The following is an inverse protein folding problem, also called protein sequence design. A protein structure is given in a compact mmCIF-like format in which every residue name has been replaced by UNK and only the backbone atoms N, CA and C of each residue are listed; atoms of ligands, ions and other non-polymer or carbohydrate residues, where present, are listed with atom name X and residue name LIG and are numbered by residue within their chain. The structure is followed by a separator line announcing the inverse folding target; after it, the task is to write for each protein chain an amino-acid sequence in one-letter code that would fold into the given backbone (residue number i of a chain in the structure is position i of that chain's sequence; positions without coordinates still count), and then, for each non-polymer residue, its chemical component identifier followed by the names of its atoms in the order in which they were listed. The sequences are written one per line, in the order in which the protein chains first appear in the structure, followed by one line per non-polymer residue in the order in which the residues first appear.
data_IF_660210531640
#
_entry.id   IF_660210531640
#
_cell.length_a   1.000
_cell.length_b   1.000
_cell.length_c   1.000
_cell.angle_alpha   90.00
_cell.angle_beta   90.00
_cell.angle_gamma   90.00
#
_symmetry.space_group_name_H-M   'P 1'
#
loop_
_entity.id
_entity.type
_entity.pdbx_description
1 polymer ?
#
# COMPACT_ATOMS: atom_id res chain seq x y z
N UNK A 1 -0.06 4.57 -15.86
CA UNK A 1 -1.21 5.15 -16.27
C UNK A 1 -0.53 6.72 -15.57
N UNK A 2 -1.55 7.32 -17.32
CA UNK A 2 -1.02 8.67 -17.17
C UNK A 2 -1.96 9.48 -17.37
N UNK A 3 -2.28 10.66 -16.90
CA UNK A 3 -3.46 11.63 -16.19
C UNK A 3 -3.63 12.91 -16.81
N UNK A 4 -3.38 13.45 -18.37
CA UNK A 4 -3.45 14.54 -18.74
C UNK A 4 -4.02 15.63 -18.24
N UNK A 5 -5.25 15.35 -18.09
CA UNK A 5 -6.59 16.25 -17.48
C UNK A 5 -6.11 16.61 -16.10
N UNK A 6 -6.15 15.51 -15.27
CA UNK A 6 -5.66 16.19 -13.81
C UNK A 6 -4.48 16.82 -13.54
N UNK A 7 -3.50 16.68 -14.68
CA UNK A 7 -2.25 17.60 -14.86
C UNK A 7 -1.95 17.78 -16.01
N UNK A 8 -2.78 19.40 -15.94
CA UNK A 8 -2.74 20.44 -17.39
C UNK A 8 -1.19 20.88 -17.60
N UNK A 9 -0.51 21.02 -16.67
CA UNK A 9 1.26 21.90 -16.92
C UNK A 9 1.87 20.44 -17.03
N UNK A 10 1.38 19.24 -16.93
CA UNK A 10 3.00 18.46 -17.56
C UNK A 10 3.24 18.19 -16.42
N UNK A 11 2.98 17.80 -15.04
CA UNK A 11 3.54 17.84 -14.01
C UNK A 11 3.93 16.19 -13.66
N UNK A 12 5.33 15.83 -12.99
CA UNK A 12 5.73 14.86 -13.15
C UNK A 12 5.04 13.95 -12.15
N UNK A 13 4.74 12.70 -11.98
CA UNK A 13 3.91 11.72 -11.02
C UNK A 13 5.31 11.57 -10.07
N UNK A 14 4.91 11.11 -9.07
CA UNK A 14 5.96 10.31 -8.10
C UNK A 14 6.82 9.74 -8.75
N UNK A 15 8.34 9.85 -7.97
CA UNK A 15 9.34 9.02 -8.59
C UNK A 15 10.74 8.90 -7.47
N UNK A 16 11.18 7.72 -8.05
CA UNK A 16 12.46 7.84 -6.69
C UNK A 16 13.23 8.51 -5.94
N UNK A 17 13.37 9.67 -7.15
CA UNK A 17 14.30 10.75 -6.92
C UNK A 17 13.54 12.00 -6.10
N UNK A 18 12.57 12.19 -6.03
CA UNK A 18 11.53 13.00 -5.15
C UNK A 18 12.06 13.15 -3.77
N UNK A 19 12.62 14.29 -3.23
CA UNK A 19 13.12 14.69 -2.11
C UNK A 19 12.38 15.27 -1.16
N UNK A 20 12.63 15.21 0.17
CA UNK A 20 11.85 16.49 1.27
C UNK A 20 12.38 17.76 0.29
N UNK A 21 11.63 18.63 1.47
CA UNK A 21 12.54 20.32 1.39
C UNK A 21 13.25 20.21 2.75
N UNK A 22 14.49 21.08 2.62
CA UNK A 22 15.50 20.89 3.37
C UNK A 22 15.17 21.06 4.97
N UNK A 23 13.96 21.76 5.00
CA UNK A 23 13.56 21.82 6.67
C UNK A 23 13.13 20.74 7.19
N UNK A 24 12.59 19.88 6.44
CA UNK A 24 11.54 18.59 6.93
C UNK A 24 13.06 17.59 6.33
N UNK A 25 14.00 17.26 6.07
CA UNK A 25 14.85 16.52 5.66
C UNK A 25 15.63 16.47 6.95
N UNK A 26 15.65 15.04 7.17
CA UNK A 26 16.56 14.13 8.55
C UNK A 26 17.46 13.56 7.66
N UNK A 27 18.64 13.21 8.48
CA UNK A 27 19.72 12.32 8.14
C UNK A 27 19.32 11.01 7.58
N UNK A 28 18.21 10.56 8.08
CA UNK A 28 17.39 8.99 8.16
C UNK A 28 16.42 9.31 6.77
N UNK A 29 15.41 10.16 7.04
CA UNK A 29 14.65 10.49 5.48
C UNK A 29 15.05 11.49 4.95
N UNK A 30 15.44 11.67 3.74
CA UNK A 30 15.72 12.15 3.06
C UNK A 30 14.82 12.50 1.78
N UNK A 31 14.55 11.26 1.45
CA UNK A 31 13.19 10.72 0.01
C UNK A 31 11.96 10.45 0.44
N UNK A 32 11.08 11.28 -0.38
CA UNK A 32 9.84 11.32 -0.52
C UNK A 32 9.19 10.25 -0.80
N UNK A 33 8.44 9.37 0.55
CA UNK A 33 7.69 8.47 0.12
C UNK A 33 6.77 8.75 -0.86
N UNK A 34 6.19 7.25 -1.32
CA UNK A 34 5.23 7.74 -2.83
C UNK A 34 3.47 7.50 -1.77
N UNK A 35 3.51 6.92 -0.52
CA UNK A 35 2.24 7.37 0.65
C UNK A 35 2.31 8.73 0.79
N UNK A 36 3.04 9.33 1.17
CA UNK A 36 3.27 11.22 1.49
C UNK A 36 3.31 11.84 0.02
N UNK A 37 3.68 11.44 -1.25
CA UNK A 37 3.46 12.29 -1.90
C UNK A 37 1.61 12.10 -2.23
N UNK A 38 0.84 11.10 -2.67
CA UNK A 38 -0.24 10.70 -2.57
C UNK A 38 -1.29 11.78 -1.71
N UNK A 39 -1.05 11.18 -0.50
CA UNK A 39 -1.34 12.28 0.64
C UNK A 39 -1.46 13.52 0.48
N UNK A 40 -0.44 14.28 0.20
CA UNK A 40 -0.30 15.58 0.15
C UNK A 40 -1.28 15.56 -1.44
N UNK A 41 -1.27 15.32 -2.75
CA UNK A 41 -2.20 15.58 -3.55
C UNK A 41 -3.29 15.47 -3.17
N UNK A 42 -3.93 14.77 -2.05
CA UNK A 42 -5.77 14.18 -2.38
C UNK A 42 -6.05 14.77 -0.87
N UNK A 43 -4.90 15.66 0.33
CA UNK A 43 -5.17 17.00 1.30
C UNK A 43 -6.25 17.71 0.57
N UNK A 44 -7.06 18.27 1.02
CA UNK A 44 -8.48 19.10 0.88
C UNK A 44 -7.68 20.44 1.47
N UNK A 45 -7.66 21.51 0.83
CA UNK A 45 -7.36 22.75 0.59
C UNK A 45 -8.19 23.96 0.53
N UNK A 46 -8.19 25.22 1.10
CA UNK A 46 -9.09 26.37 0.49
C UNK A 46 -8.60 26.66 -1.34
N UNK A 47 -9.73 26.42 -1.96
CA UNK A 47 -9.63 27.18 -2.99
C UNK A 47 -9.87 25.69 -4.32
N UNK A 48 -9.84 26.11 -5.79
CA UNK A 48 -10.17 25.21 -6.57
C UNK A 48 -9.13 24.27 -7.04
N UNK A 49 -9.56 23.08 -6.49
CA UNK A 49 -8.72 21.70 -7.21
C UNK A 49 -9.33 21.35 -8.36
N UNK A 50 -8.29 21.04 -9.49
CA UNK A 50 -8.69 19.83 -10.38
C UNK A 50 -8.97 18.54 -9.97
N UNK A 51 -7.99 18.30 -9.26
CA UNK A 51 -8.25 16.93 -8.31
C UNK A 51 -8.95 16.47 -8.00
N UNK A 52 -9.82 17.54 -7.37
CA UNK A 52 -10.99 17.51 -6.63
C UNK A 52 -12.03 17.41 -7.07
N UNK A 53 -12.27 18.14 -8.65
CA UNK A 53 -13.45 18.78 -9.27
C UNK A 53 -13.58 17.43 -10.10
N UNK A 54 -12.70 16.63 -10.36
CA UNK A 54 -12.64 15.67 -11.82
C UNK A 54 -13.56 14.66 -11.71
N UNK A 55 -14.60 14.87 -10.40
CA UNK A 55 -15.34 13.38 -10.29
C UNK A 55 -15.04 11.90 -10.48
N UNK A 56 -15.56 11.45 -11.21
CA UNK A 56 -14.99 9.75 -11.78
C UNK A 56 -13.63 9.53 -11.91
N UNK A 57 -12.86 10.94 -12.24
CA UNK A 57 -11.57 10.28 -13.00
C UNK A 57 -10.62 10.43 -11.79
N UNK A 58 -11.26 11.10 -10.71
CA UNK A 58 -10.14 11.46 -9.10
C UNK A 58 -11.12 9.83 -8.74
N UNK A 59 -11.73 9.07 -9.18
CA UNK A 59 -12.05 8.27 -8.26
C UNK A 59 -10.65 6.82 -8.69
N UNK A 60 -10.85 7.06 -9.98
CA UNK A 60 -9.86 6.52 -10.93
C UNK A 60 -8.59 6.49 -10.08
N UNK A 61 -7.87 7.88 -10.16
CA UNK A 61 -6.73 8.37 -9.44
C UNK A 61 -6.56 7.76 -8.22
N UNK A 62 -7.32 7.95 -7.44
CA UNK A 62 -7.20 7.66 -5.64
C UNK A 62 -7.49 5.71 -6.17
N UNK A 63 -7.65 5.26 -6.75
CA UNK A 63 -7.57 3.62 -6.58
C UNK A 63 -6.18 3.24 -7.45
N UNK A 64 -5.88 3.64 -8.33
CA UNK A 64 -4.43 3.66 -8.89
C UNK A 64 -3.19 4.16 -8.02
N UNK A 65 -3.43 5.33 -7.15
CA UNK A 65 -2.47 5.21 -6.29
C UNK A 65 -2.88 4.56 -4.83
N UNK A 66 -3.53 3.69 -4.55
CA UNK A 66 -3.74 3.02 -3.67
C UNK A 66 -3.03 1.39 -4.09
N UNK A 67 -3.38 1.36 -5.29
CA UNK A 67 -2.53 -0.11 -5.75
C UNK A 67 -1.09 0.39 -6.29
N UNK A 68 -0.43 1.51 -6.36
CA UNK A 68 0.41 1.55 -6.80
C UNK A 68 1.50 1.48 -4.92
N UNK A 69 0.78 1.92 -4.37
CA UNK A 69 1.33 1.96 -2.67
C UNK A 69 1.25 0.75 -2.11
N UNK A 70 0.21 0.12 -2.50
CA UNK A 70 0.10 -1.20 -1.57
C UNK A 70 1.22 -2.36 -2.63
N UNK A 71 1.37 -2.03 -4.04
CA UNK A 71 2.40 -3.08 -4.75
C UNK A 71 3.66 -2.09 -3.97
N UNK A 72 4.06 -0.90 -3.70
CA UNK A 72 5.37 -0.67 -3.30
C UNK A 72 5.27 -1.42 -1.36
N UNK A 73 4.76 -1.15 -0.89
CA UNK A 73 4.29 -2.36 0.49
C UNK A 73 5.01 -3.66 0.44
N UNK A 74 4.35 -4.23 -0.21
CA UNK A 74 4.51 -5.65 -0.75
C UNK A 74 5.77 -5.77 -1.03
N UNK A 75 6.40 -5.00 -2.13
CA UNK A 75 7.73 -5.46 -2.04
C UNK A 75 8.66 -5.28 -1.51
N UNK A 76 8.31 -3.96 -0.52
CA UNK A 76 9.07 -3.73 0.49
C UNK A 76 9.01 -4.99 1.67
N UNK A 77 8.36 -5.29 1.87
CA UNK A 77 7.97 -7.19 2.86
C UNK A 77 8.98 -8.20 1.99
N UNK A 78 8.37 -8.25 1.01
CA UNK A 78 9.16 -9.65 0.46
C UNK A 78 10.78 -9.04 0.33
N UNK A 79 11.14 -7.72 0.31
CA UNK A 79 12.81 -7.65 0.56
C UNK A 79 13.50 -7.73 1.89
N UNK A 80 12.21 -7.14 2.69
CA UNK A 80 12.64 -7.14 4.29
C UNK A 80 12.35 -8.47 4.95
N UNK A 81 11.94 -9.60 4.49
CA UNK A 81 11.51 -10.15 5.08
C UNK A 81 12.70 -11.11 6.02
N UNK A 82 13.78 -10.41 6.02
CA UNK A 82 14.75 -11.17 7.10
C UNK A 82 15.12 -10.60 8.28
N UNK A 83 14.37 -8.95 8.06
CA UNK A 83 14.29 -7.92 9.35
C UNK A 83 13.14 -8.50 9.76
N UNK A 84 12.09 -8.57 9.59
CA UNK A 84 10.60 -8.87 10.00
C UNK A 84 11.24 -10.59 10.51
N UNK A 85 10.96 -10.43 11.79
CA UNK A 85 10.93 -11.54 13.33
C UNK A 85 10.52 -13.46 12.35
N UNK A 86 10.79 -13.50 11.00
CA UNK A 86 10.92 -14.72 10.66
C UNK A 86 11.72 -15.52 11.70
N UNK A 87 12.75 -15.33 12.30
CA UNK A 87 13.27 -16.53 13.17
C UNK A 87 12.03 -17.20 14.07
N UNK A 88 10.96 -16.33 14.13
CA UNK A 88 9.14 -17.08 15.35
C UNK A 88 8.65 -18.09 14.47
N UNK A 89 8.77 -17.54 13.22
CA UNK A 89 8.04 -18.46 11.95
C UNK A 89 8.86 -19.67 11.36
N UNK A 90 10.01 -19.83 11.31
CA UNK A 90 10.58 -20.74 10.82
C UNK A 90 10.42 -22.27 11.35
N UNK A 91 9.78 -22.50 12.23
CA UNK A 91 9.32 -23.69 12.55
C UNK A 91 8.25 -24.01 11.58
N UNK A 92 7.11 -23.06 11.52
CA UNK A 92 6.21 -23.22 10.54
C UNK A 92 6.28 -23.33 9.19
N UNK A 93 7.57 -22.16 8.84
CA UNK A 93 7.93 -22.76 7.38
C UNK A 93 8.57 -24.45 7.22
N UNK A 94 9.39 -24.54 8.34
CA UNK A 94 9.76 -25.69 8.09
C UNK A 94 8.50 -27.12 8.14
N UNK A 95 7.64 -26.73 9.10
CA UNK A 95 6.28 -27.57 8.75
C UNK A 95 5.24 -27.69 6.86
N UNK A 96 5.65 -26.51 6.79
CA UNK A 96 4.93 -26.23 5.65
C UNK A 96 5.64 -26.97 4.37
N UNK A 97 6.62 -26.67 4.26
CA UNK A 97 7.77 -27.16 3.66
C UNK A 97 7.93 -28.64 3.55
N UNK A 98 8.12 -29.39 4.66
CA UNK A 98 7.51 -30.93 4.99
C UNK A 98 6.28 -31.25 4.23
N UNK A 99 4.85 -30.69 4.23
CA UNK A 99 3.88 -30.81 3.60
C UNK A 99 4.00 -30.65 2.19
N UNK A 100 4.50 -29.42 1.99
CA UNK A 100 4.85 -29.53 0.37
C UNK A 100 5.53 -30.57 -0.22
N UNK A 101 6.85 -31.07 0.33
CA UNK A 101 7.36 -31.93 -0.25
C UNK A 101 6.54 -33.24 0.28
N UNK A 102 5.57 -33.68 0.61
CA UNK A 102 4.97 -34.94 0.79
C UNK A 102 3.84 -34.58 -0.26
N UNK A 103 3.05 -34.10 -0.37
CA UNK A 103 1.83 -33.16 -1.76
C UNK A 103 2.89 -33.03 -2.95
N UNK A 104 4.24 -32.91 -3.01
CA UNK A 104 4.55 -33.00 -4.48
C UNK A 104 4.59 -31.46 -5.06
N UNK A 105 4.25 -30.56 -3.73
CA UNK A 105 3.81 -29.22 -4.34
C UNK A 105 5.48 -28.22 -4.23
N UNK A 106 5.17 -27.52 -5.48
CA UNK A 106 6.63 -26.74 -5.95
C UNK A 106 6.79 -25.26 -4.56
N UNK A 107 7.53 -25.13 -3.92
CA UNK A 107 7.34 -24.00 -2.57
C UNK A 107 8.56 -23.31 -2.95
N UNK A 108 8.54 -22.43 -3.88
CA UNK A 108 10.00 -22.06 -4.56
C UNK A 108 10.47 -20.19 -3.87
N UNK A 109 9.32 -19.63 -3.12
CA UNK A 109 9.41 -18.82 -1.77
C UNK A 109 8.13 -18.86 -1.56
N UNK A 110 8.29 -18.46 0.01
CA UNK A 110 7.51 -18.63 0.86
C UNK A 110 7.31 -16.68 1.35
N UNK A 111 6.75 -16.02 1.37
CA UNK A 111 6.55 -14.68 1.54
C UNK A 111 5.58 -14.72 3.22
N UNK A 112 5.65 -14.31 4.09
CA UNK A 112 5.01 -14.33 5.47
C UNK A 112 4.29 -12.58 5.18
N UNK A 113 2.93 -12.24 5.15
CA UNK A 113 2.47 -11.34 5.45
C UNK A 113 2.07 -10.85 6.71
N UNK A 114 2.25 -9.84 7.44
CA UNK A 114 1.65 -9.47 8.40
C UNK A 114 0.29 -9.81 8.71
N UNK A 115 -0.41 -10.07 9.61
CA UNK A 115 -1.84 -10.20 10.24
C UNK A 115 -2.72 -9.31 9.47
N UNK A 116 -2.10 -7.76 9.92
CA UNK A 116 -2.71 -7.04 9.47
C UNK A 116 -2.79 -6.79 8.03
N UNK A 117 -2.50 -7.27 7.18
CA UNK A 117 -2.79 -7.41 5.85
C UNK A 117 -4.56 -7.76 5.45
N UNK A 118 -4.74 -6.64 4.13
CA UNK A 118 -5.94 -6.44 3.87
C UNK A 118 -6.19 -8.01 3.25
N UNK A 119 -7.25 -9.16 3.88
CA UNK A 119 -7.34 -10.40 3.21
C UNK A 119 -7.39 -11.44 4.39
N UNK A 120 -5.96 -10.98 4.98
CA UNK A 120 -5.84 -12.08 6.09
C UNK A 120 -7.04 -12.56 7.11
N UNK A 121 -7.23 -13.57 7.67
CA UNK A 121 -8.22 -14.13 8.38
C UNK A 121 -8.53 -13.43 10.08
N UNK A 122 -7.25 -12.84 10.19
CA UNK A 122 -7.83 -11.77 11.47
C UNK A 122 -8.30 -10.49 10.83
N UNK A 123 -8.04 -10.16 10.18
CA UNK A 123 -8.55 -8.64 9.16
C UNK A 123 -10.20 -9.22 9.55
N UNK A 124 -10.51 -10.26 8.64
CA UNK A 124 -11.79 -10.59 7.94
C UNK A 124 -13.01 -10.69 9.34
N UNK A 125 -11.85 -11.00 10.74
CA UNK A 125 -12.82 -11.66 11.87
C UNK A 125 -13.25 -10.63 12.76
N UNK A 126 -12.66 -9.29 12.34
CA UNK A 126 -12.97 -8.02 12.82
C UNK A 126 -14.09 -7.65 13.03
N UNK A 127 -15.10 -7.88 13.58
CA UNK A 127 -16.92 -7.37 13.37
C UNK A 127 -16.35 -6.44 13.18
N UNK A 128 -17.09 -5.38 11.77
CA UNK A 128 -17.31 -4.22 11.61
C UNK A 128 -18.41 -3.63 12.08
N UNK A 129 -17.97 -3.26 13.50
CA UNK A 129 -18.78 -2.11 13.86
C UNK A 129 -19.47 -0.85 13.25
N UNK A 130 -20.07 -1.29 11.96
CA UNK A 130 -21.60 -0.54 11.91
C UNK A 130 -22.38 -0.70 12.55
N UNK A 131 -22.32 -0.17 14.10
CA UNK A 131 -23.71 0.52 14.07
C UNK A 131 -23.38 1.84 13.59
N UNK A 132 -24.30 1.70 12.88
CA UNK A 132 -25.77 2.66 12.22
C UNK A 132 -26.28 1.99 11.31
N UNK A 133 -27.68 1.88 11.45
CA UNK A 133 -29.06 1.23 10.56
C UNK A 133 -29.82 2.37 9.85
N UNK A 134 -29.62 1.30 8.71
CA UNK A 134 -31.51 1.18 8.60
C UNK A 134 -31.76 -0.09 7.35
N UNK A 135 -32.48 -0.73 7.73
CA UNK A 135 -32.93 -1.67 6.87
C UNK A 135 -34.13 -0.90 6.45
N UNK A 136 -34.13 -0.53 4.90
CA UNK A 136 -35.49 -1.24 3.81
C UNK A 136 -35.53 -1.55 2.61
N UNK A 137 -35.92 -2.80 2.50
CA UNK A 137 -36.07 -3.64 1.19
C UNK A 137 -35.25 -3.52 0.36
#
# INVERSE_FOLDING_TARGET
MTYPLLFPRGECSWNTGMEHVEERRTAKRTRIIQLQYYEYRLSQRNGFSILHSSGKLFLQYIVDAYVKTEGLHLHFLRQNQKDLRIELYRGLLDALECRAHNENIRTEKLIILPSSFQGSSRQTELPRCNDYGTQVW
#
